data_IF_536932492643
#
_entry.id   IF_536932492643
#
_cell.length_a   1.000
_cell.length_b   1.000
_cell.length_c   1.000
_cell.angle_alpha   90.00
_cell.angle_beta   90.00
_cell.angle_gamma   90.00
#
_symmetry.space_group_name_H-M   'P 1'
#
loop_
_entity.id
_entity.type
_entity.pdbx_description
1 polymer ?
#
# COMPACT_ATOMS: atom_id res chain seq x y z
N UNK A 1 -8.96 13.73 0.25
CA UNK A 1 -8.13 12.55 -0.44
C UNK A 1 -6.11 12.69 -0.07
N UNK A 2 -5.45 12.22 1.17
CA UNK A 2 -4.36 12.00 1.10
C UNK A 2 -3.42 10.95 0.87
N UNK A 3 -2.94 11.61 -0.10
CA UNK A 3 -1.84 10.15 -0.61
C UNK A 3 -0.37 10.43 -0.20
N UNK A 4 0.01 9.59 0.10
CA UNK A 4 1.53 9.45 1.15
C UNK A 4 2.49 8.27 0.36
N UNK A 5 3.88 8.81 -0.20
CA UNK A 5 4.87 8.02 -0.29
C UNK A 5 5.94 7.84 0.75
N UNK A 6 6.21 6.56 0.89
CA UNK A 6 7.31 6.68 1.60
C UNK A 6 8.80 5.25 1.28
N UNK A 7 9.66 5.40 0.38
CA UNK A 7 10.40 4.21 0.43
C UNK A 7 11.16 4.53 2.28
N UNK A 8 10.64 3.61 2.93
CA UNK A 8 11.25 2.87 4.30
C UNK A 8 12.40 2.34 3.95
N UNK A 9 13.03 1.92 3.47
CA UNK A 9 14.16 1.04 3.24
C UNK A 9 14.05 -0.60 3.84
N UNK A 10 12.97 -0.87 3.05
CA UNK A 10 12.31 -2.49 3.97
C UNK A 10 11.93 -2.45 5.54
N UNK A 11 11.58 -3.82 6.00
CA UNK A 11 11.00 -3.74 7.55
C UNK A 11 10.27 -2.69 8.12
N UNK A 12 9.23 -2.62 6.96
CA UNK A 12 8.06 -1.54 7.51
C UNK A 12 7.19 -1.67 8.24
N UNK A 13 7.18 -3.26 8.39
CA UNK A 13 6.76 -3.75 9.63
C UNK A 13 6.80 -2.70 11.16
N UNK A 14 8.26 -2.42 10.93
CA UNK A 14 8.82 -1.68 12.57
C UNK A 14 8.57 -0.51 12.28
N UNK A 15 7.98 0.15 11.17
CA UNK A 15 8.32 1.87 11.17
C UNK A 15 6.87 2.47 10.71
N UNK A 16 5.83 1.93 10.41
CA UNK A 16 4.74 2.18 9.70
C UNK A 16 3.82 2.74 10.82
N UNK A 17 3.73 3.16 12.30
CA UNK A 17 3.82 3.90 13.30
C UNK A 17 3.96 5.41 13.13
N UNK A 18 5.26 5.68 12.50
CA UNK A 18 5.62 7.15 12.01
C UNK A 18 4.64 7.29 10.95
N UNK A 19 4.17 6.85 9.90
CA UNK A 19 3.13 7.65 9.19
C UNK A 19 2.05 7.60 9.38
N UNK A 20 1.38 6.96 10.32
CA UNK A 20 0.13 7.01 10.57
C UNK A 20 -0.56 8.45 11.38
N UNK A 21 0.06 8.90 12.02
CA UNK A 21 0.05 10.73 12.33
C UNK A 21 -0.27 11.68 11.01
N UNK A 22 -0.22 11.01 9.98
CA UNK A 22 -0.14 11.94 8.42
C UNK A 22 -1.64 11.55 8.00
N UNK A 23 -2.26 10.71 8.90
CA UNK A 23 -3.67 10.37 8.47
C UNK A 23 -3.70 10.47 6.78
N UNK A 24 -2.88 9.13 6.61
CA UNK A 24 -2.77 8.86 5.07
C UNK A 24 -4.69 8.53 4.87
N UNK A 25 -4.93 8.77 3.35
CA UNK A 25 -6.20 7.91 2.72
C UNK A 25 -5.43 7.04 2.31
N UNK A 26 -4.59 6.75 1.42
CA UNK A 26 -3.29 6.12 0.64
C UNK A 26 -1.87 6.04 0.97
N UNK A 27 -1.32 5.30 1.36
CA UNK A 27 -0.39 5.25 1.63
C UNK A 27 0.83 4.12 0.64
N UNK A 28 1.49 4.84 -0.40
CA UNK A 28 1.87 4.06 -1.67
C UNK A 28 4.00 3.64 -0.81
N UNK A 29 4.15 2.60 -0.59
CA UNK A 29 5.65 2.14 0.28
C UNK A 29 6.57 1.24 -0.97
N UNK A 30 7.48 1.70 -1.33
CA UNK A 30 8.36 1.35 -2.09
C UNK A 30 9.19 0.73 -1.13
N UNK A 31 9.87 -0.65 -1.61
CA UNK A 31 10.76 -1.54 -1.16
C UNK A 31 9.37 -2.03 -0.13
N UNK A 32 8.65 -2.20 0.18
CA UNK A 32 7.96 -2.84 1.18
C UNK A 32 8.03 -4.32 1.36
N UNK A 33 7.99 -4.67 2.56
CA UNK A 33 7.82 -6.23 2.51
C UNK A 33 6.67 -6.73 2.25
N UNK A 34 6.46 -7.45 2.30
CA UNK A 34 4.87 -8.77 2.16
C UNK A 34 4.22 -8.46 3.03
N UNK A 35 3.25 -8.04 2.75
CA UNK A 35 1.94 -7.71 3.90
C UNK A 35 1.72 -8.55 5.11
N UNK A 36 1.75 -9.98 4.24
CA UNK A 36 1.69 -10.75 5.41
C UNK A 36 2.66 -11.42 6.49
N UNK A 37 3.68 -10.61 6.64
CA UNK A 37 4.71 -10.39 8.20
C UNK A 37 4.08 -9.12 9.11
N UNK A 38 2.95 -8.89 8.73
CA UNK A 38 2.74 -7.76 9.67
C UNK A 38 1.68 -8.52 10.55
N UNK A 39 1.32 -8.22 11.85
CA UNK A 39 0.99 -8.69 13.01
C UNK A 39 0.01 -8.14 13.20
N UNK A 40 -0.23 -6.70 12.82
CA UNK A 40 -0.97 -5.76 13.06
C UNK A 40 -2.08 -5.06 11.87
N UNK A 41 -3.30 -4.83 12.34
CA UNK A 41 -4.09 -4.50 10.99
C UNK A 41 -4.00 -2.86 11.37
N UNK A 42 -3.27 -2.59 10.64
CA UNK A 42 -3.35 -0.72 10.74
C UNK A 42 -3.90 -0.41 9.57
N UNK A 43 -4.37 -1.11 8.55
CA UNK A 43 -5.18 -0.74 7.30
C UNK A 43 -5.92 -1.34 6.69
N UNK A 44 -7.34 -0.88 6.05
CA UNK A 44 -8.02 -1.46 5.42
C UNK A 44 -7.83 -2.62 4.25
N UNK A 45 -7.38 -2.06 3.21
CA UNK A 45 -7.08 -2.70 2.09
C UNK A 45 -5.67 -2.88 1.97
N UNK A 46 -5.16 -3.59 0.95
CA UNK A 46 -3.73 -3.86 0.92
C UNK A 46 -3.62 -4.65 -0.62
N UNK A 47 -2.89 -3.76 -1.51
CA UNK A 47 -2.59 -4.17 -2.81
C UNK A 47 -0.71 -4.48 -3.07
N UNK A 48 -0.09 -5.49 -3.52
CA UNK A 48 1.34 -5.71 -3.11
C UNK A 48 1.93 -6.41 -4.47
N UNK A 49 2.71 -5.97 -4.68
CA UNK A 49 3.79 -6.72 -6.11
C UNK A 49 5.38 -6.82 -5.47
N UNK A 50 5.78 -8.11 -5.76
CA UNK A 50 7.42 -8.02 -5.57
C UNK A 50 7.94 -9.28 -5.82
N UNK A 51 9.44 -9.56 -5.65
CA UNK A 51 9.98 -10.75 -6.49
C UNK A 51 10.25 -11.32 -5.45
N UNK A 52 9.99 -10.87 -4.00
CA UNK A 52 10.18 -12.00 -2.63
C UNK A 52 9.55 -11.35 -1.77
N UNK A 53 9.62 -11.93 -0.39
CA UNK A 53 8.54 -11.26 0.54
C UNK A 53 9.35 -10.51 1.52
N UNK A 54 10.68 -10.12 1.11
CA UNK A 54 11.13 -8.84 2.21
C UNK A 54 10.94 -7.40 1.42
N UNK A 55 10.89 -7.49 -0.49
CA UNK A 55 11.19 -6.67 -0.95
C UNK A 55 9.96 -6.55 -2.17
N UNK A 56 9.47 -5.52 -2.18
CA UNK A 56 8.12 -4.87 -3.61
C UNK A 56 7.68 -3.38 -3.17
N UNK A 57 6.45 -3.42 -3.93
CA UNK A 57 5.33 -2.49 -3.88
C UNK A 57 4.70 -2.21 -3.45
N UNK A 58 4.02 -2.28 -2.42
CA UNK A 58 2.89 -1.70 -1.46
C UNK A 58 1.76 -0.98 -1.51
N UNK A 59 0.93 -0.99 -1.12
CA UNK A 59 -0.46 0.33 -1.80
C UNK A 59 -1.31 -0.43 -0.71
N UNK A 60 -1.35 0.55 0.05
CA UNK A 60 -2.65 0.59 1.36
C UNK A 60 -3.67 1.58 1.18
N UNK A 61 -4.52 1.01 1.76
CA UNK A 61 -5.68 2.36 1.87
C UNK A 61 -6.51 2.66 3.31
N UNK A 62 -6.80 3.09 3.70
CA UNK A 62 -7.30 3.84 4.83
C UNK A 62 -8.69 3.84 4.97
N UNK A 63 -9.52 3.63 6.11
CA UNK A 63 -10.90 4.22 6.04
C UNK A 63 -11.60 3.29 4.80
N UNK A 64 -12.80 3.47 4.29
CA UNK A 64 -13.77 2.94 4.04
C UNK A 64 -13.04 2.82 2.11
N UNK A 65 -11.72 3.41 1.34
CA UNK A 65 -11.35 3.53 0.56
C UNK A 65 -11.14 1.91 -0.21
N UNK A 66 -12.02 1.74 -1.13
CA UNK A 66 -10.96 0.62 -1.85
C UNK A 66 -10.69 0.63 -2.86
N UNK A 67 -9.13 -0.35 -3.12
CA UNK A 67 -8.48 -0.18 -4.32
C UNK A 67 -8.22 -1.22 -4.67
N UNK A 68 -9.37 -1.96 -6.01
CA UNK A 68 -9.07 -2.79 -6.81
C UNK A 68 -8.19 -2.87 -7.59
N UNK A 69 -7.48 -3.50 -7.81
CA UNK A 69 -6.50 -4.01 -9.32
C UNK A 69 -7.29 -3.79 -10.84
N UNK A 70 -6.22 -2.64 -11.51
CA UNK A 70 -6.81 -1.99 -13.02
C UNK A 70 -5.81 -2.95 -14.07
N UNK A 71 -7.42 -3.16 -15.31
CA UNK A 71 -7.35 -4.02 -15.72
C UNK A 71 -6.07 -3.99 -16.74
N UNK A 72 -5.28 -2.97 -16.64
CA UNK A 72 -3.86 -2.65 -17.40
C UNK A 72 -2.86 -3.06 -16.83
N UNK A 73 -2.82 -4.06 -15.33
CA UNK A 73 -2.11 -4.54 -14.36
C UNK A 73 -1.75 -5.71 -15.62
N UNK A 74 0.22 -5.56 -15.58
CA UNK A 74 0.86 -6.56 -16.38
C UNK A 74 1.77 -7.27 -15.73
N UNK A 75 2.10 -8.61 -15.12
CA UNK A 75 2.95 -8.64 -14.51
C UNK A 75 4.44 -8.87 -14.88
N UNK A 76 4.69 -8.70 -16.45
CA UNK A 76 6.03 -8.39 -16.44
C UNK A 76 6.50 -7.23 -16.40
N UNK A 77 5.40 -6.21 -16.13
CA UNK A 77 6.00 -4.93 -15.59
C UNK A 77 6.26 -4.60 -14.01
N UNK A 78 7.48 -4.88 -13.78
CA UNK A 78 8.00 -4.80 -12.25
C UNK A 78 8.19 -3.59 -11.63
N UNK A 79 7.59 -3.53 -10.72
CA UNK A 79 6.63 -2.48 -9.87
C UNK A 79 6.22 -1.79 -10.52
N UNK A 80 5.30 -1.99 -11.45
CA UNK A 80 4.01 -1.37 -11.80
C UNK A 80 2.77 -2.24 -11.67
N UNK A 81 1.86 -0.99 -10.43
CA UNK A 81 0.62 -1.63 -10.02
C UNK A 81 -0.64 -0.39 -10.18
N UNK A 82 -1.18 -0.56 -11.22
CA UNK A 82 -2.14 0.56 -11.60
C UNK A 82 -3.43 -0.14 -10.76
N UNK A 83 -4.17 0.78 -10.09
CA UNK A 83 -5.27 0.53 -9.38
C UNK A 83 -6.36 1.64 -10.20
N UNK A 84 -7.39 1.64 -9.28
CA UNK A 84 -8.60 1.86 -9.51
C UNK A 84 -9.05 2.49 -8.11
N UNK A 85 -9.38 3.65 -7.66
CA UNK A 85 -9.93 4.05 -6.63
C UNK A 85 -11.55 4.52 -6.19
N UNK A 86 -12.08 3.39 -4.90
CA UNK A 86 -13.73 3.59 -5.43
C UNK A 86 -13.87 3.63 -3.67
N UNK A 87 -15.29 4.12 -3.47
CA UNK A 87 -15.68 3.97 -2.51
C UNK A 87 -14.76 5.73 -0.95
N UNK A 88 -14.73 6.56 -2.56
CA UNK A 88 -14.33 8.08 -1.70
C UNK A 88 -15.48 8.03 -0.70
N UNK A 89 -15.15 8.65 0.58
CA UNK A 89 -16.52 9.29 1.57
C UNK A 89 -17.36 9.83 1.09
N UNK A 90 -18.39 9.48 0.99
CA UNK A 90 -19.42 10.37 0.86
C UNK A 90 -19.52 11.67 1.09
N UNK A 91 -18.93 12.72 1.47
CA UNK A 91 -19.01 14.62 1.87
C UNK A 91 -20.38 14.50 2.00
#
# INVERSE_FOLDING_TARGET
>A
MRIVTWNCNMTFRKKYEKILPYNPDLLIVPECEHPGKFTDDFYSNVLWIGDNKNKGLGVFSFNDIEIPLHESYYEKYKYVLPIKIANLKNV
#
